data_IF_756932840328
#
_entry.id   IF_756932840328
#
_cell.length_a   1.000
_cell.length_b   1.000
_cell.length_c   1.000
_cell.angle_alpha   90.00
_cell.angle_beta   90.00
_cell.angle_gamma   90.00
#
_symmetry.space_group_name_H-M   'P 1'
#
loop_
_entity.id
_entity.type
_entity.pdbx_description
1 polymer ?
#
# COMPACT_ATOMS: atom_id res chain seq x y z
N UNK A 1 8.56 -1.79 27.98
CA UNK A 1 7.15 -0.76 28.32
C UNK A 1 6.58 -0.48 26.48
N UNK A 2 7.36 -0.98 25.35
CA UNK A 2 6.77 -0.83 24.32
C UNK A 2 5.76 -2.17 23.67
N UNK A 3 6.55 -3.39 24.13
CA UNK A 3 5.52 -4.50 23.59
C UNK A 3 4.42 -4.73 24.49
N UNK A 4 4.07 -4.18 25.66
CA UNK A 4 3.29 -4.20 26.91
C UNK A 4 1.96 -3.08 26.43
N UNK A 5 2.03 -2.14 26.05
CA UNK A 5 1.55 -1.05 25.45
C UNK A 5 0.68 -1.74 24.04
N UNK A 6 1.53 -2.31 22.84
CA UNK A 6 1.38 -2.92 21.97
C UNK A 6 0.47 -3.92 22.20
N UNK A 7 0.07 -4.94 23.12
CA UNK A 7 -0.53 -6.07 23.45
C UNK A 7 -1.81 -5.29 23.84
N UNK A 8 -1.47 -4.51 24.98
CA UNK A 8 -2.78 -3.35 25.15
C UNK A 8 -3.69 -3.23 24.55
N UNK A 9 -2.79 -2.49 23.98
CA UNK A 9 -4.05 -1.67 22.38
C UNK A 9 -4.68 -2.85 21.54
N UNK A 10 -3.63 -3.44 21.01
CA UNK A 10 -4.69 -4.55 20.36
C UNK A 10 -5.28 -5.44 20.87
N UNK A 11 -5.65 -5.97 22.44
CA UNK A 11 -6.55 -6.24 23.20
C UNK A 11 -7.81 -5.05 23.46
N UNK A 12 -7.87 -3.83 23.34
CA UNK A 12 -8.75 -2.95 23.45
C UNK A 12 -9.57 -3.00 22.10
N UNK A 13 -8.52 -2.72 21.23
CA UNK A 13 -9.17 -2.65 19.34
C UNK A 13 -9.63 -4.28 19.41
N UNK A 14 -9.17 -5.26 19.99
CA UNK A 14 -10.28 -6.72 19.60
C UNK A 14 -11.32 -6.42 20.49
N UNK A 15 -11.48 -5.92 21.51
CA UNK A 15 -12.83 -6.09 22.93
C UNK A 15 -13.63 -4.91 21.73
N UNK A 16 -13.24 -3.89 21.17
CA UNK A 16 -14.27 -2.72 20.16
C UNK A 16 -14.55 -3.62 19.10
N UNK A 17 -13.97 -4.44 18.62
CA UNK A 17 -14.31 -4.56 17.22
C UNK A 17 -15.71 -5.60 17.52
N UNK A 18 -15.20 -6.83 18.79
CA UNK A 18 -15.99 -7.05 18.97
C UNK A 18 -17.67 -7.14 19.95
N UNK A 19 -17.51 -5.96 20.32
CA UNK A 19 -18.65 -5.29 20.73
C UNK A 19 -19.45 -4.60 20.15
N UNK A 20 -18.99 -3.91 19.04
CA UNK A 20 -19.60 -2.67 18.32
C UNK A 20 -19.87 -2.95 16.82
N UNK A 21 -18.47 -3.55 16.74
CA UNK A 21 -18.70 -4.27 14.52
C UNK A 21 -19.40 -5.74 14.51
N UNK A 22 -19.01 -7.15 15.22
CA UNK A 22 -19.73 -8.38 15.05
C UNK A 22 -21.00 -8.07 15.12
N UNK A 23 -21.95 -8.46 14.09
CA UNK A 23 -23.60 -8.52 14.31
C UNK A 23 -24.02 -9.55 15.16
N UNK A 24 -24.13 -9.69 16.20
CA UNK A 24 -24.94 -10.41 17.32
C UNK A 24 -25.67 -11.63 16.80
N UNK A 25 -25.77 -11.96 15.87
CA UNK A 25 -26.35 -12.88 15.06
C UNK A 25 -25.87 -13.67 14.07
N UNK A 26 -24.57 -13.50 14.07
CA UNK A 26 -23.21 -14.53 13.29
C UNK A 26 -23.22 -15.91 13.24
N UNK A 27 -24.19 -16.62 12.81
CA UNK A 27 -24.24 -18.17 12.97
C UNK A 27 -22.87 -18.90 12.27
N UNK A 28 -22.37 -19.30 12.99
CA UNK A 28 -21.33 -19.94 12.73
C UNK A 28 -22.00 -21.28 12.06
N UNK A 29 -21.65 -20.87 10.54
CA UNK A 29 -21.87 -22.32 9.71
C UNK A 29 -20.89 -23.21 9.87
N UNK A 30 -21.23 -24.42 10.45
CA UNK A 30 -19.93 -25.25 10.49
C UNK A 30 -19.93 -25.86 9.16
N UNK A 31 -19.10 -26.07 8.66
CA UNK A 31 -17.94 -26.08 7.09
C UNK A 31 -18.02 -27.84 7.35
N UNK A 32 -18.89 -28.66 6.76
CA UNK A 32 -18.15 -30.12 6.89
C UNK A 32 -17.01 -29.95 6.07
N UNK A 33 -15.78 -30.61 6.36
CA UNK A 33 -14.83 -31.18 5.68
C UNK A 33 -15.03 -31.35 4.32
N UNK A 34 -15.66 -32.03 3.70
CA UNK A 34 -16.07 -32.33 2.33
C UNK A 34 -16.09 -30.95 1.25
N UNK A 35 -16.94 -30.05 1.65
CA UNK A 35 -17.18 -28.62 1.16
C UNK A 35 -15.83 -28.07 1.12
N UNK A 36 -14.98 -27.93 1.62
CA UNK A 36 -13.49 -27.29 1.43
C UNK A 36 -13.10 -27.27 0.36
N UNK A 37 -12.73 -29.00 -0.51
CA UNK A 37 -11.48 -28.84 -1.94
C UNK A 37 -12.78 -28.23 -2.92
N UNK A 38 -14.31 -28.78 -2.83
CA UNK A 38 -15.21 -28.19 -3.83
C UNK A 38 -15.38 -26.18 -3.54
N UNK A 39 -15.00 -25.93 -2.83
CA UNK A 39 -15.26 -24.45 -2.48
C UNK A 39 -13.62 -23.80 -2.51
N UNK A 40 -12.41 -24.54 -2.40
CA UNK A 40 -10.94 -24.00 -2.81
C UNK A 40 -11.24 -24.06 -4.61
N UNK A 41 -11.50 -25.27 -5.35
CA UNK A 41 -11.31 -25.48 -6.78
C UNK A 41 -12.66 -24.45 -7.52
N UNK A 42 -13.87 -23.91 -6.78
CA UNK A 42 -14.40 -23.00 -7.60
C UNK A 42 -13.88 -21.87 -6.84
N UNK A 43 -13.57 -21.60 -5.70
CA UNK A 43 -12.87 -20.05 -5.79
C UNK A 43 -11.65 -20.13 -6.41
N UNK A 44 -10.92 -20.97 -7.09
CA UNK A 44 -9.76 -20.81 -7.64
C UNK A 44 -10.48 -20.86 -9.11
N UNK A 45 -11.37 -21.41 -9.70
CA UNK A 45 -11.55 -20.67 -10.86
C UNK A 45 -12.41 -19.49 -10.85
N UNK A 46 -13.35 -19.17 -10.07
CA UNK A 46 -14.01 -17.96 -9.86
C UNK A 46 -12.85 -16.49 -9.74
N UNK A 47 -11.41 -16.56 -9.38
CA UNK A 47 -10.28 -15.63 -9.41
C UNK A 47 -9.70 -15.50 -10.79
N UNK A 48 -9.53 -17.13 -11.17
CA UNK A 48 -8.92 -16.81 -13.01
C UNK A 48 -10.08 -16.11 -13.89
N UNK A 49 -11.16 -16.37 -13.48
CA UNK A 49 -12.35 -15.84 -14.43
C UNK A 49 -12.34 -14.37 -14.13
N UNK A 50 -12.15 -13.77 -12.61
CA UNK A 50 -11.66 -12.42 -12.17
C UNK A 50 -10.76 -11.61 -13.18
N UNK A 51 -9.47 -12.15 -13.08
CA UNK A 51 -8.49 -11.83 -13.83
C UNK A 51 -8.75 -11.95 -15.19
N UNK A 52 -9.20 -12.86 -15.55
CA UNK A 52 -9.99 -12.30 -16.98
C UNK A 52 -10.46 -11.77 -17.38
N UNK A 53 -11.79 -11.42 -16.57
CA UNK A 53 -12.48 -10.21 -16.97
C UNK A 53 -12.01 -9.07 -16.55
N UNK A 54 -11.58 -9.06 -16.03
CA UNK A 54 -10.52 -7.15 -15.64
C UNK A 54 -9.47 -7.08 -15.67
N UNK A 55 -8.89 -7.38 -16.84
CA UNK A 55 -7.25 -7.60 -17.64
C UNK A 55 -6.33 -6.23 -17.53
N UNK A 56 -7.26 -5.25 -17.39
CA UNK A 56 -6.53 -3.79 -17.23
C UNK A 56 -6.53 -3.75 -15.51
N UNK A 57 -7.32 -4.18 -15.11
CA UNK A 57 -7.21 -4.02 -13.73
C UNK A 57 -5.81 -4.46 -12.91
N UNK A 58 -5.65 -5.86 -13.44
CA UNK A 58 -5.07 -6.61 -13.21
C UNK A 58 -3.72 -5.98 -13.23
N UNK A 59 -3.33 -5.87 -14.94
CA UNK A 59 -1.78 -4.99 -15.03
C UNK A 59 -1.93 -4.08 -14.24
N UNK A 60 -2.98 -2.79 -13.88
CA UNK A 60 -2.87 -1.74 -13.33
C UNK A 60 -1.94 -2.22 -11.62
N UNK A 61 -2.92 -3.46 -10.66
CA UNK A 61 -2.40 -3.81 -9.94
C UNK A 61 -0.50 -4.59 -10.08
N UNK A 62 0.00 -5.32 -11.17
CA UNK A 62 1.06 -5.63 -11.34
C UNK A 62 2.20 -4.53 -11.37
N UNK A 63 1.44 -3.33 -12.18
CA UNK A 63 2.77 -1.95 -11.50
C UNK A 63 2.29 -1.45 -10.29
N UNK A 64 1.62 -1.36 -9.61
CA UNK A 64 0.93 -0.88 -8.72
C UNK A 64 2.02 -1.66 -7.88
N UNK A 65 2.32 -2.99 -8.06
CA UNK A 65 3.17 -4.64 -6.63
C UNK A 65 4.55 -3.29 -6.96
N UNK A 66 5.62 -3.09 -8.14
CA UNK A 66 6.52 -2.53 -8.42
C UNK A 66 6.60 -1.07 -7.52
N UNK A 67 5.75 -0.31 -7.66
CA UNK A 67 6.00 0.62 -7.06
C UNK A 67 5.79 0.62 -5.60
N UNK A 68 4.58 -0.21 -4.74
CA UNK A 68 4.89 -0.40 -3.59
C UNK A 68 5.71 -1.50 -2.97
N UNK A 69 6.44 -1.77 -3.84
CA UNK A 69 8.12 -2.84 -3.37
C UNK A 69 8.71 -1.62 -3.25
N UNK A 70 9.09 -0.57 -3.77
CA UNK A 70 10.00 0.32 -3.28
C UNK A 70 9.79 1.19 -2.12
N UNK A 71 7.83 1.68 -1.72
CA UNK A 71 7.31 2.32 -0.97
C UNK A 71 7.91 1.42 0.46
N UNK A 72 7.57 0.14 0.47
CA UNK A 72 7.95 -0.92 1.52
C UNK A 72 8.95 -1.03 1.89
N UNK A 73 10.09 -1.09 0.81
CA UNK A 73 11.88 -1.27 1.22
C UNK A 73 12.05 0.11 1.85
N UNK A 74 11.73 1.93 1.43
CA UNK A 74 11.90 2.90 2.20
C UNK A 74 11.15 2.84 3.36
N UNK A 75 10.10 1.98 3.78
CA UNK A 75 9.70 2.28 5.38
C UNK A 75 10.27 1.08 6.12
N UNK A 76 10.41 0.15 5.60
CA UNK A 76 10.70 -0.40 6.48
C UNK A 76 12.60 -0.44 6.74
N UNK A 77 13.28 -0.01 5.62
CA UNK A 77 14.79 -0.25 5.97
C UNK A 77 14.96 1.51 6.04
N UNK A 78 13.95 2.37 6.83
CA UNK A 78 13.82 3.34 7.07
C UNK A 78 15.05 4.16 8.09
N UNK A 79 14.93 3.50 8.98
CA UNK A 79 16.55 3.99 10.03
C UNK A 79 17.77 3.72 9.36
N UNK A 80 18.10 2.54 8.09
CA UNK A 80 19.17 2.74 7.60
C UNK A 80 19.38 3.53 6.44
N UNK A 81 18.56 4.12 6.04
CA UNK A 81 18.13 5.33 5.05
C UNK A 81 18.73 6.34 5.69
N UNK A 82 18.08 6.93 6.97
CA UNK A 82 18.35 8.28 7.78
C UNK A 82 19.56 7.85 7.86
N UNK A 83 20.55 6.75 8.51
CA UNK A 83 21.76 7.04 9.32
C UNK A 83 22.60 7.00 8.04
N UNK A 84 22.02 6.73 6.86
CA UNK A 84 22.98 6.91 5.54
C UNK A 84 23.46 8.44 5.08
N UNK A 85 22.62 8.90 5.38
CA UNK A 85 22.40 10.91 5.35
C UNK A 85 23.27 11.54 6.51
N UNK A 86 23.38 10.43 7.52
CA UNK A 86 24.00 11.31 9.03
C UNK A 86 22.45 11.52 9.48
N UNK A 87 21.86 11.11 9.96
CA UNK A 87 20.74 11.32 10.52
C UNK A 87 20.78 10.30 11.72
N UNK A 88 19.55 10.10 12.29
CA UNK A 88 19.45 9.54 13.86
C UNK A 88 17.89 8.92 14.03
N UNK A 89 18.23 8.01 15.12
CA UNK A 89 16.54 7.72 15.80
C UNK A 89 15.85 8.65 15.80
N UNK A 90 16.21 9.63 16.60
CA UNK A 90 15.15 10.65 16.52
C UNK A 90 14.51 11.57 15.14
N UNK A 91 15.53 11.83 14.37
CA UNK A 91 15.23 12.29 13.23
C UNK A 91 14.56 11.68 12.46
N UNK A 92 14.48 10.19 12.39
CA UNK A 92 13.72 9.00 12.28
C UNK A 92 12.01 9.23 12.37
N UNK A 93 12.42 9.26 13.98
CA UNK A 93 10.77 9.63 14.34
C UNK A 93 10.16 10.49 14.46
N UNK A 94 10.83 11.89 14.20
CA UNK A 94 10.18 13.13 13.74
C UNK A 94 9.80 13.25 12.04
N UNK A 95 10.67 12.64 10.90
CA UNK A 95 10.22 12.02 10.02
C UNK A 95 8.86 11.62 9.67
N UNK A 96 9.43 10.07 10.61
CA UNK A 96 7.55 9.50 10.64
C UNK A 96 6.14 10.39 10.87
N UNK A 97 6.50 11.27 12.59
CA UNK A 97 5.76 12.30 12.74
C UNK A 97 5.18 12.78 11.71
N UNK A 98 5.95 13.69 10.95
CA UNK A 98 5.79 14.46 9.89
C UNK A 98 4.76 13.92 9.07
N UNK A 99 5.41 12.94 8.55
CA UNK A 99 4.28 12.04 6.97
C UNK A 99 3.06 11.89 8.18
N UNK A 100 2.97 11.42 9.20
CA UNK A 100 1.54 10.92 9.66
C UNK A 100 0.43 11.94 10.37
N UNK A 101 1.08 13.14 10.47
CA UNK A 101 0.62 14.02 10.96
C UNK A 101 -0.45 15.25 9.02
N UNK A 102 0.70 14.87 8.37
CA UNK A 102 0.04 15.45 7.26
C UNK A 102 -0.52 14.57 6.37
N UNK A 103 -1.08 13.08 6.48
CA UNK A 103 -1.76 11.65 5.93
C UNK A 103 -3.53 12.16 6.59
N UNK A 104 -3.08 12.71 7.90
CA UNK A 104 -4.89 12.89 8.81
C UNK A 104 -5.46 13.73 7.41
N UNK A 105 -5.07 14.85 7.24
CA UNK A 105 -5.91 16.19 6.65
C UNK A 105 -6.05 15.46 4.83
N UNK A 106 -5.18 14.50 4.75
CA UNK A 106 -5.66 14.20 3.55
C UNK A 106 -6.53 13.11 3.23
N UNK A 107 -6.51 12.64 4.26
CA UNK A 107 -8.01 11.07 4.28
C UNK A 107 -9.03 11.94 4.49
N UNK A 108 -9.01 13.24 5.55
CA UNK A 108 -10.20 13.93 5.63
C UNK A 108 -10.51 14.45 4.75
N UNK A 109 -10.18 14.94 3.38
CA UNK A 109 -10.65 15.63 2.98
C UNK A 109 -10.54 14.50 1.55
N UNK A 110 -10.34 13.75 1.29
CA UNK A 110 -10.52 12.77 0.02
C UNK A 110 -12.08 13.00 -0.11
N UNK A 111 -12.97 12.26 0.50
CA UNK A 111 -14.38 12.99 0.05
C UNK A 111 -14.58 13.74 -0.97
N UNK A 112 -14.74 15.18 -0.71
CA UNK A 112 -14.33 16.56 -0.83
C UNK A 112 -13.36 16.50 -2.19
N UNK A 113 -12.59 15.91 -2.28
CA UNK A 113 -11.60 15.87 -3.78
C UNK A 113 -12.07 14.93 -4.42
N UNK A 114 -12.88 13.68 -4.35
CA UNK A 114 -13.49 12.51 -5.02
C UNK A 114 -14.46 12.74 -5.92
N UNK A 115 -15.20 14.08 -5.43
CA UNK A 115 -16.38 14.60 -5.87
C UNK A 115 -16.10 15.51 -6.91
N UNK A 116 -14.81 15.94 -6.97
CA UNK A 116 -14.54 17.18 -8.08
C UNK A 116 -13.51 16.35 -8.98
N UNK A 117 -12.75 15.42 -9.05
CA UNK A 117 -11.44 14.95 -9.71
C UNK A 117 -11.98 13.35 -9.26
N UNK A 118 -11.65 12.79 -10.52
CA UNK A 118 -12.30 10.94 -10.69
C UNK A 118 -11.16 10.15 -10.27
N UNK A 119 -11.69 9.10 -9.63
CA UNK A 119 -10.53 8.01 -8.72
C UNK A 119 -9.53 7.75 -10.04
N UNK A 120 -9.50 7.28 -10.94
CA UNK A 120 -8.38 7.02 -11.80
C UNK A 120 -7.41 8.11 -11.88
N UNK A 121 -8.03 9.59 -12.12
CA UNK A 121 -6.77 10.85 -11.74
C UNK A 121 -6.28 10.62 -10.42
N UNK A 122 -6.80 10.51 -9.47
CA UNK A 122 -6.12 10.47 -8.62
C UNK A 122 -5.18 9.10 -7.94
N UNK A 123 -5.54 8.19 -8.31
CA UNK A 123 -4.41 7.36 -8.10
C UNK A 123 -3.25 7.52 -9.43
N UNK A 124 -3.30 8.30 -10.18
CA UNK A 124 -2.48 8.60 -11.68
C UNK A 124 -1.54 9.41 -10.84
N UNK A 125 -2.00 10.63 -10.28
CA UNK A 125 -1.09 11.71 -9.18
C UNK A 125 -0.33 10.97 -8.32
N UNK A 126 -1.12 10.12 -7.43
CA UNK A 126 -0.60 9.80 -6.52
C UNK A 126 0.46 8.88 -6.88
N UNK A 127 0.78 7.98 -7.76
CA UNK A 127 1.75 7.24 -8.41
C UNK A 127 2.68 8.01 -8.80
N UNK A 128 2.55 9.25 -9.47
CA UNK A 128 3.90 10.02 -9.84
C UNK A 128 4.20 10.59 -8.56
N UNK A 129 3.75 11.01 -7.30
CA UNK A 129 4.01 11.69 -6.39
C UNK A 129 4.84 10.24 -5.23
N UNK A 130 4.48 8.90 -5.31
CA UNK A 130 5.11 7.98 -5.20
C UNK A 130 6.50 7.95 -6.01
N UNK A 131 6.79 8.06 -7.19
CA UNK A 131 7.98 8.08 -7.44
C UNK A 131 8.46 9.38 -7.38
N UNK A 132 8.49 10.40 -7.21
CA UNK A 132 9.08 11.62 -7.09
C UNK A 132 9.69 11.14 -5.34
N UNK A 133 8.67 10.77 -4.61
CA UNK A 133 9.51 10.23 -2.56
C UNK A 133 10.37 9.55 -3.31
N UNK A 134 10.28 8.36 -3.65
CA UNK A 134 11.61 7.40 -4.05
C UNK A 134 12.36 8.13 -4.68
N UNK A 135 12.62 8.82 -5.52
CA UNK A 135 13.30 9.82 -6.20
C UNK A 135 14.31 10.55 -5.35
N UNK A 136 13.44 11.51 -4.96
CA UNK A 136 13.92 12.34 -3.62
C UNK A 136 14.44 11.34 -2.82
N UNK A 137 14.20 10.35 -1.96
CA UNK A 137 14.71 9.43 -1.55
C UNK A 137 16.23 8.94 -1.39
N UNK A 138 16.31 8.46 -3.08
CA UNK A 138 17.27 7.70 -3.26
C UNK A 138 18.87 9.54 -3.59
N UNK A 139 18.16 10.34 -3.97
CA UNK A 139 19.18 11.65 -4.38
C UNK A 139 19.31 12.27 -2.72
N UNK A 140 18.61 11.77 -1.96
CA UNK A 140 19.03 12.48 -0.61
C UNK A 140 20.56 12.13 -0.14
N UNK A 141 20.90 13.52 0.32
CA UNK A 141 22.43 13.70 0.36
C UNK A 141 22.32 14.36 2.02
N UNK A 142 21.44 14.48 2.96
CA UNK A 142 20.78 15.01 3.72
C UNK A 142 19.80 14.73 4.38
N UNK A 143 18.87 15.44 6.00
CA UNK A 143 17.83 15.10 6.27
C UNK A 143 16.68 15.95 6.09
N UNK A 144 17.24 16.83 5.52
CA UNK A 144 15.71 17.73 4.75
C UNK A 144 15.27 17.54 3.87
N UNK A 145 16.18 16.50 2.45
CA UNK A 145 15.76 15.80 1.54
C UNK A 145 14.46 15.00 2.01
N UNK A 146 14.93 13.95 2.97
CA UNK A 146 13.84 12.95 3.78
C UNK A 146 12.94 13.86 4.55
N UNK A 147 12.93 14.73 5.25
CA UNK A 147 11.62 15.41 5.49
C UNK A 147 10.71 15.94 4.24
N UNK A 148 11.15 16.44 3.25
CA UNK A 148 10.47 17.00 1.82
C UNK A 148 10.07 15.35 1.12
N UNK A 149 10.86 14.38 1.00
CA UNK A 149 10.54 12.99 0.76
C UNK A 149 9.03 12.75 1.44
N UNK A 150 9.51 13.03 2.78
CA UNK A 150 7.75 12.33 3.75
C UNK A 150 6.68 13.23 3.71
N UNK A 151 7.17 14.48 3.16
CA UNK A 151 5.58 15.40 2.99
C UNK A 151 5.39 15.02 1.67
N UNK A 152 6.04 14.56 1.01
CA UNK A 152 4.99 13.88 -0.76
C UNK A 152 4.34 12.72 -0.09
N UNK A 153 4.34 12.19 1.25
CA UNK A 153 3.60 10.79 1.65
C UNK A 153 1.97 11.36 2.16
N UNK A 154 2.01 12.20 2.36
CA UNK A 154 0.60 12.77 1.98
C UNK A 154 -0.14 12.43 0.05
N UNK A 155 0.14 12.53 -0.31
CA UNK A 155 -0.09 12.87 -1.77
C UNK A 155 0.14 11.32 -2.51
N UNK A 156 1.17 10.23 -2.01
CA UNK A 156 1.59 9.15 -2.55
C UNK A 156 0.56 7.89 -1.55
N UNK A 157 0.42 7.82 -0.47
CA UNK A 157 -0.01 6.92 -0.09
C UNK A 157 -0.99 7.28 0.70
N UNK A 158 -1.47 8.42 1.34
CA UNK A 158 -2.94 9.02 1.42
C UNK A 158 -3.95 8.71 0.92
N UNK A 159 -3.62 9.50 -0.35
CA UNK A 159 -4.56 9.49 -1.19
C UNK A 159 -4.52 8.15 -2.35
N UNK A 160 -3.37 7.38 -2.32
CA UNK A 160 -3.75 6.14 -2.93
C UNK A 160 -4.68 5.21 -2.09
N UNK A 161 -4.77 4.79 -0.82
CA UNK A 161 -5.57 4.01 -0.36
C UNK A 161 -6.88 4.56 -0.68
N UNK A 162 -7.47 5.88 -0.27
CA UNK A 162 -9.23 5.67 -0.40
C UNK A 162 -9.30 5.77 -2.06
N UNK A 163 -8.52 6.58 -3.07
CA UNK A 163 -8.99 6.63 -4.75
C UNK A 163 -8.55 5.02 -4.82
N UNK A 164 -7.93 4.07 -4.30
CA UNK A 164 -8.08 2.64 -4.97
C UNK A 164 -9.40 2.09 -4.35
N UNK A 165 -9.90 2.26 -3.58
CA UNK A 165 -11.29 1.53 -2.84
C UNK A 165 -12.17 2.03 -3.66
N UNK A 166 -12.55 3.66 -4.33
CA UNK A 166 -13.49 4.36 -5.01
C UNK A 166 -13.40 3.77 -6.41
N UNK A 167 -11.86 3.54 -6.69
CA UNK A 167 -11.90 3.21 -8.59
C UNK A 167 -12.13 1.62 -8.63
N UNK A 168 -12.45 0.76 -7.22
CA UNK A 168 -12.71 -0.94 -7.60
C UNK A 168 -13.98 -0.56 -7.75
N UNK A 169 -14.69 0.07 -6.91
CA UNK A 169 -16.40 0.48 -6.75
C UNK A 169 -16.67 0.98 -8.17
N UNK A 170 -16.17 1.52 -8.84
CA UNK A 170 -16.58 2.12 -10.19
C UNK A 170 -16.15 1.28 -11.23
N UNK A 171 -14.87 0.45 -11.10
CA UNK A 171 -14.40 -0.15 -12.32
C UNK A 171 -15.05 -1.52 -12.46
N UNK A 172 -15.36 -2.47 -11.17
CA UNK A 172 -15.88 -3.94 -10.91
C UNK A 172 -17.22 -3.75 -10.61
N UNK A 173 -17.75 -5.21 -11.45
CA UNK A 173 -19.50 -4.92 -11.00
C UNK A 173 -19.46 -5.39 -9.73
N UNK A 174 -20.56 -5.12 -8.96
CA UNK A 174 -20.91 -4.80 -7.87
C UNK A 174 -21.10 -6.21 -6.73
N UNK A 175 -21.14 -7.03 -7.75
CA UNK A 175 -20.87 -8.85 -6.84
C UNK A 175 -19.34 -8.95 -6.92
N UNK A 176 -18.66 -8.73 -7.78
CA UNK A 176 -17.14 -8.80 -7.77
C UNK A 176 -16.09 -7.83 -7.25
N UNK A 177 -17.10 -6.66 -6.35
CA UNK A 177 -16.40 -5.34 -5.67
C UNK A 177 -15.64 -6.41 -4.28
N UNK A 178 -15.99 -6.98 -3.93
CA UNK A 178 -15.38 -7.60 -2.66
C UNK A 178 -13.71 -8.41 -3.04
N UNK A 179 -13.95 -9.32 -4.13
CA UNK A 179 -12.51 -10.00 -5.02
C UNK A 179 -11.65 -8.42 -5.16
N UNK A 180 -12.39 -7.91 -6.07
CA UNK A 180 -11.26 -6.56 -6.37
C UNK A 180 -10.76 -5.90 -5.45
N UNK A 181 -11.23 -5.64 -4.30
CA UNK A 181 -10.64 -4.79 -2.96
C UNK A 181 -9.58 -5.76 -2.42
N UNK A 182 -9.93 -7.08 -2.38
CA UNK A 182 -9.01 -8.33 -2.03
C UNK A 182 -7.78 -8.23 -2.69
N UNK A 183 -8.24 -8.07 -4.04
CA UNK A 183 -7.02 -8.09 -5.17
C UNK A 183 -5.90 -7.22 -4.48
N UNK A 184 -6.56 -5.95 -4.55
CA UNK A 184 -5.45 -4.84 -3.71
C UNK A 184 -4.95 -5.10 -2.74
N UNK A 185 -5.65 -5.73 -1.94
CA UNK A 185 -5.19 -5.93 -0.66
C UNK A 185 -3.50 -6.84 -0.54
N UNK A 186 -4.42 -7.80 -1.53
CA UNK A 186 -3.34 -9.02 -1.65
C UNK A 186 -1.91 -8.15 -2.22
N UNK A 187 -2.32 -7.27 -3.16
CA UNK A 187 -0.72 -6.95 -4.26
C UNK A 187 -0.10 -6.00 -3.34
N UNK A 188 -0.97 -5.42 -2.22
CA UNK A 188 -0.07 -4.62 -1.17
C UNK A 188 0.93 -5.93 -0.47
N UNK A 189 0.00 -6.77 0.03
CA UNK A 189 0.64 -7.95 1.35
C UNK A 189 2.04 -8.46 0.37
N UNK A 190 1.58 -8.88 -0.44
CA UNK A 190 2.70 -9.23 -1.71
C UNK A 190 4.00 -8.75 -1.95
N UNK A 191 3.69 -7.73 -2.29
CA UNK A 191 4.73 -6.80 -2.33
C UNK A 191 5.60 -6.41 -0.90
N UNK A 192 5.06 -5.92 -0.22
CA UNK A 192 5.67 -6.31 1.39
C UNK A 192 6.47 -7.47 1.47
N UNK A 193 5.71 -8.56 1.43
CA UNK A 193 6.84 -9.76 1.53
C UNK A 193 7.76 -9.62 0.88
N UNK A 194 7.78 -9.39 -0.44
CA UNK A 194 9.17 -9.61 -1.36
C UNK A 194 10.18 -8.46 -1.09
N UNK A 195 9.33 -7.68 -0.77
CA UNK A 195 10.47 -6.47 -0.24
C UNK A 195 11.08 -6.59 0.52
N UNK A 196 10.67 -7.18 2.11
CA UNK A 196 11.17 -7.57 3.35
C UNK A 196 12.26 -8.62 2.97
N UNK A 197 11.82 -9.51 2.34
CA UNK A 197 12.47 -10.94 1.96
C UNK A 197 14.23 -10.44 0.98
N UNK A 198 13.49 -9.69 -0.25
CA UNK A 198 14.41 -9.32 -1.17
C UNK A 198 15.49 -7.69 -0.78
N UNK A 199 14.36 -7.11 -0.33
CA UNK A 199 15.06 -5.77 0.23
C UNK A 199 16.15 -6.28 1.36
N UNK A 200 15.88 -6.87 2.20
CA UNK A 200 16.89 -7.18 3.50
C UNK A 200 18.58 -7.87 2.56
N UNK A 201 18.14 -9.00 2.12
CA UNK A 201 19.35 -9.95 1.19
C UNK A 201 19.84 -8.65 0.41
N UNK A 202 19.43 -7.41 -0.18
CA UNK A 202 19.89 -6.79 -1.34
C UNK A 202 20.71 -5.42 -0.53
N UNK A 203 20.26 -5.26 0.32
CA UNK A 203 20.92 -4.21 1.51
C UNK A 203 22.18 -4.46 2.41
N UNK A 204 22.02 -6.23 2.76
CA UNK A 204 23.34 -6.49 2.88
C UNK A 204 24.31 -6.76 2.00
N UNK A 205 23.90 -6.77 0.82
CA UNK A 205 24.92 -6.97 -0.28
C UNK A 205 25.50 -6.06 -1.31
N UNK A 206 24.39 -4.72 -1.33
CA UNK A 206 25.05 -3.76 -2.16
C UNK A 206 24.40 -2.79 -1.45
N UNK A 207 23.77 -1.74 -0.20
CA UNK A 207 24.08 -1.27 0.43
C UNK A 207 22.41 -0.57 -0.10
N UNK A 208 22.62 0.98 1.12
CA UNK A 208 21.19 1.41 0.75
C UNK A 208 21.29 2.44 -0.67
N UNK A 209 22.26 2.83 -1.11
CA UNK A 209 22.34 3.45 -2.45
C UNK A 209 21.68 2.93 -3.27
N UNK A 210 22.30 1.40 -3.40
CA UNK A 210 21.75 0.79 -4.66
C UNK A 210 20.11 0.11 -4.33
N UNK A 211 20.17 -0.36 -3.05
CA UNK A 211 18.80 -0.93 -2.96
C UNK A 211 18.01 0.14 -3.64
N UNK A 212 18.20 1.61 -3.03
CA UNK A 212 17.39 2.45 -3.53
C UNK A 212 16.76 2.94 -4.71
N UNK A 213 18.50 2.68 -5.85
CA UNK A 213 18.74 2.70 -7.02
C UNK A 213 17.10 1.62 -7.32
N UNK A 214 17.62 0.41 -7.23
CA UNK A 214 16.93 -0.65 -7.88
C UNK A 214 15.16 -0.07 -7.70
N UNK A 215 14.77 0.39 -6.51
CA UNK A 215 13.33 0.43 -6.10
C UNK A 215 12.78 1.95 -6.84
N UNK A 216 13.83 2.93 -7.31
CA UNK A 216 13.32 4.14 -8.24
C UNK A 216 13.27 3.20 -9.67
N UNK A 217 13.83 2.53 -10.07
CA UNK A 217 13.98 1.64 -11.26
C UNK A 217 12.47 0.74 -11.06
N UNK A 218 12.59 0.05 -10.05
CA UNK A 218 10.93 -0.42 -10.21
C UNK A 218 9.57 0.22 -10.39
N UNK A 219 9.75 1.45 -9.41
CA UNK A 219 8.93 2.33 -9.45
C UNK A 219 8.75 3.45 -10.70
N UNK A 220 9.61 3.36 -11.41
CA UNK A 220 9.83 4.10 -12.57
C UNK A 220 8.50 2.92 -13.62
N UNK A 221 8.79 1.89 -13.71
CA UNK A 221 8.74 0.73 -14.28
C UNK A 221 6.70 0.68 -13.59
N UNK A 222 6.51 0.81 -12.97
CA UNK A 222 5.34 0.12 -12.17
C UNK A 222 4.33 1.22 -12.06
N UNK A 223 4.88 2.67 -12.77
CA UNK A 223 4.50 4.41 -12.84
C UNK A 223 3.52 4.00 -13.80
N UNK A 224 4.76 3.62 -14.86
CA UNK A 224 4.71 3.73 -16.57
C UNK A 224 3.16 3.29 -16.52
N UNK A 225 3.16 1.78 -16.31
CA UNK A 225 2.29 1.06 -16.25
C UNK A 225 1.19 0.93 -15.74
N UNK A 226 0.86 2.05 -14.65
CA UNK A 226 -0.24 2.42 -14.45
C UNK A 226 -0.54 3.43 -15.01
N UNK A 227 0.05 4.37 -15.51
CA UNK A 227 -0.41 5.34 -16.10
C UNK A 227 -0.95 5.18 -17.25
N UNK A 228 -0.62 4.23 -18.17
CA UNK A 228 -1.37 3.60 -19.04
C UNK A 228 -2.34 2.54 -18.99
N UNK A 229 -2.41 1.96 -17.51
CA UNK A 229 -3.97 0.98 -17.49
C UNK A 229 -4.96 1.77 -16.47
N UNK A 230 -4.78 2.43 -16.25
CA UNK A 230 -5.53 3.23 -15.24
C UNK A 230 -6.78 3.71 -15.99
N UNK A 231 -7.99 3.78 -15.95
CA UNK A 231 -8.41 4.78 -16.91
C UNK A 231 -9.10 5.80 -16.11
N UNK A 232 -10.13 6.88 -16.92
CA UNK A 232 -10.62 7.69 -16.12
C UNK A 232 -11.99 7.12 -15.28
N UNK A 233 -12.17 7.19 -14.51
CA UNK A 233 -14.18 6.68 -13.77
C UNK A 233 -14.15 7.89 -12.63
#
# INVERSE_FOLDING_TARGET
>A
LLPICYVVFNALLFIVVHLFVLPKNAQIVNADEESETEAEVQENVSLLKFASKYKKFIVFLLGFVLVYFAHTIINNFFIQIVTNVGGNSSDMGNAVFLAAMLELPTMAYFTKLSQKVNCGTLIKASIVLFLAKHAITYLATNMVMIYIAQVLQMGAYALFIPASVYYVNCKVDNKDIVKGQSFVTTSMTMSGVFANIIGGILLDAVGVSEVLLIGVILSLIGAVIVLFTVEKV
#
